data_IF_722476881533
#
_entry.id   IF_722476881533
#
_cell.length_a   1.000
_cell.length_b   1.000
_cell.length_c   1.000
_cell.angle_alpha   90.00
_cell.angle_beta   90.00
_cell.angle_gamma   90.00
#
_symmetry.space_group_name_H-M   'P 1'
#
loop_
_entity.id
_entity.type
_entity.pdbx_description
1 polymer ?
#
# COMPACT_ATOMS: atom_id res chain seq x y z
N UNK A 1 9.30 -4.05 0.87
CA UNK A 1 8.41 -3.25 0.34
C UNK A 1 6.78 -3.49 0.81
N UNK A 2 6.38 -2.57 0.55
CA UNK A 2 5.80 -2.10 1.41
C UNK A 2 3.95 -2.30 0.93
N UNK A 3 3.42 -3.53 1.36
CA UNK A 3 2.26 -3.98 0.89
C UNK A 3 0.79 -3.14 1.42
N UNK A 4 -0.24 -3.87 1.41
CA UNK A 4 -1.80 -2.95 1.74
C UNK A 4 -1.87 -2.73 2.80
N UNK A 5 -1.53 -3.60 4.49
CA UNK A 5 -1.48 -2.50 5.57
C UNK A 5 -0.77 -1.70 5.29
N UNK A 6 0.49 -1.87 5.52
CA UNK A 6 1.78 -0.22 5.59
C UNK A 6 1.19 0.13 4.71
N UNK A 7 0.36 0.37 3.49
CA UNK A 7 0.37 1.53 2.81
C UNK A 7 -0.90 2.24 2.73
N UNK A 8 -1.80 1.62 3.26
CA UNK A 8 -2.99 1.58 4.41
C UNK A 8 -2.30 3.44 5.28
N UNK A 9 -1.92 2.38 6.42
CA UNK A 9 -1.26 2.87 7.11
C UNK A 9 -1.45 4.91 6.79
N UNK A 10 0.06 4.67 5.98
CA UNK A 10 0.61 5.64 5.46
C UNK A 10 -0.36 6.87 4.90
N UNK A 11 -1.52 6.49 3.97
CA UNK A 11 -2.52 7.09 3.41
C UNK A 11 -3.23 7.80 4.55
N UNK A 12 -3.70 6.84 5.52
CA UNK A 12 -4.67 7.41 6.61
C UNK A 12 -3.80 8.61 7.54
N UNK A 13 -2.79 8.55 8.12
CA UNK A 13 -1.54 9.44 8.43
C UNK A 13 -1.43 10.23 7.79
N UNK A 14 -1.47 10.10 6.74
CA UNK A 14 -1.47 11.72 5.23
C UNK A 14 -2.59 12.37 5.34
N UNK A 15 -3.58 11.49 4.97
CA UNK A 15 -4.72 12.20 4.99
C UNK A 15 -5.11 13.14 6.38
N UNK A 16 -5.31 12.30 7.38
CA UNK A 16 -5.35 12.87 9.21
C UNK A 16 -4.67 14.09 9.31
N UNK A 17 -3.64 14.11 8.58
CA UNK A 17 -2.58 15.96 9.08
C UNK A 17 -2.96 16.45 7.95
N UNK A 18 -2.95 16.39 6.86
CA UNK A 18 -2.77 16.89 5.50
C UNK A 18 -3.82 17.59 4.55
N UNK A 19 -5.66 16.47 4.77
CA UNK A 19 -6.83 17.11 4.13
C UNK A 19 -7.05 18.27 4.75
N UNK A 20 -7.77 18.87 3.37
CA UNK A 20 -7.98 20.44 3.23
C UNK A 20 -6.89 21.25 3.31
N UNK A 21 -5.66 20.81 3.24
CA UNK A 21 -4.35 21.84 3.41
C UNK A 21 -4.42 21.63 1.88
N UNK A 22 -3.71 23.73 1.74
CA UNK A 22 -3.02 23.79 0.39
C UNK A 22 -2.05 23.29 -0.08
N UNK A 23 -0.88 22.76 -0.85
CA UNK A 23 -0.18 23.13 -1.17
C UNK A 23 0.49 24.55 -1.96
N UNK A 24 1.79 25.09 -1.07
CA UNK A 24 2.73 26.16 -1.20
C UNK A 24 3.63 26.37 -2.19
N UNK A 25 4.24 25.27 -1.85
CA UNK A 25 5.08 24.95 -2.83
C UNK A 25 5.54 23.40 -3.14
N UNK A 26 5.91 22.81 -4.09
CA UNK A 26 6.65 21.57 -4.56
C UNK A 26 8.16 21.36 -5.11
N UNK A 27 8.59 20.67 -4.28
CA UNK A 27 10.00 20.63 -4.73
C UNK A 27 10.69 19.13 -5.41
N UNK A 28 11.18 19.06 -6.33
CA UNK A 28 11.40 17.38 -6.61
C UNK A 28 12.97 17.64 -6.86
N UNK A 29 13.54 16.21 -6.74
CA UNK A 29 15.10 16.15 -6.93
C UNK A 29 15.11 16.01 -8.67
N UNK A 30 16.35 16.23 -9.38
CA UNK A 30 16.75 16.26 -10.45
C UNK A 30 17.35 14.69 -11.31
N UNK A 31 16.61 13.74 -10.59
CA UNK A 31 17.00 12.50 -10.66
C UNK A 31 16.07 12.15 -11.85
N UNK A 32 16.63 10.91 -12.80
CA UNK A 32 15.07 10.90 -13.98
C UNK A 32 14.51 9.75 -12.90
N UNK A 33 14.74 9.03 -11.85
CA UNK A 33 13.67 8.05 -10.70
C UNK A 33 13.21 8.88 -9.62
N UNK A 34 12.20 8.89 -9.23
CA UNK A 34 11.17 7.93 -9.66
C UNK A 34 10.10 8.44 -9.83
N UNK A 35 10.34 9.40 -11.17
CA UNK A 35 9.26 9.84 -11.94
C UNK A 35 8.68 9.46 -12.90
N UNK A 36 7.59 9.40 -13.26
CA UNK A 36 6.49 8.86 -14.50
C UNK A 36 5.95 10.42 -15.16
N UNK A 37 5.93 11.67 -14.20
CA UNK A 37 5.72 12.66 -14.56
C UNK A 37 6.88 13.87 -14.43
N UNK A 38 7.61 14.47 -15.43
CA UNK A 38 8.62 15.21 -15.07
C UNK A 38 8.39 15.86 -13.94
N UNK A 39 9.42 16.31 -13.46
CA UNK A 39 9.47 16.87 -12.29
C UNK A 39 9.47 18.46 -12.17
N UNK A 40 9.78 18.96 -12.62
CA UNK A 40 9.39 20.81 -12.96
C UNK A 40 7.71 20.62 -13.89
N UNK A 41 7.41 19.59 -14.70
CA UNK A 41 5.56 19.65 -14.15
C UNK A 41 5.23 19.17 -12.97
N UNK A 42 5.47 18.38 -12.52
CA UNK A 42 4.94 18.34 -11.88
C UNK A 42 4.68 18.84 -10.06
N UNK A 43 6.09 19.69 -10.25
CA UNK A 43 5.72 20.97 -9.52
C UNK A 43 4.99 22.06 -9.63
N UNK A 44 4.81 22.29 -11.16
CA UNK A 44 3.86 23.50 -11.27
C UNK A 44 2.02 23.17 -11.56
N UNK A 45 2.54 21.46 -11.77
CA UNK A 45 0.54 21.35 -11.37
C UNK A 45 0.20 20.81 -10.07
N UNK A 46 1.00 20.48 -9.01
CA UNK A 46 0.41 20.68 -7.95
C UNK A 46 0.47 21.85 -6.87
N UNK A 47 1.56 23.05 -7.05
CA UNK A 47 0.75 24.00 -6.52
C UNK A 47 -0.24 24.37 -6.64
N UNK A 48 -0.52 24.93 -5.54
CA UNK A 48 -1.79 25.93 -5.19
C UNK A 48 -2.95 25.15 -4.92
N UNK A 49 -2.92 23.40 -5.24
CA UNK A 49 -3.88 22.77 -5.72
C UNK A 49 -4.48 22.44 -3.86
N UNK A 50 -5.32 22.03 -3.73
CA UNK A 50 -6.30 21.31 -2.06
C UNK A 50 -5.98 20.00 -1.90
N UNK A 51 -5.02 19.40 -1.09
CA UNK A 51 -5.69 18.14 -0.81
C UNK A 51 -6.92 17.61 -0.16
N UNK A 52 -8.06 17.29 -1.05
CA UNK A 52 -9.22 16.98 -0.69
C UNK A 52 -9.36 15.40 -0.03
N UNK A 53 -8.51 14.53 -0.40
CA UNK A 53 -8.67 13.43 0.12
C UNK A 53 -7.55 12.46 0.03
N UNK A 54 -6.76 11.60 0.85
CA UNK A 54 -5.44 11.15 0.66
C UNK A 54 -6.32 9.67 0.72
N UNK A 55 -5.50 8.65 0.36
CA UNK A 55 -6.65 7.40 0.10
C UNK A 55 -5.27 6.09 -0.47
N UNK A 56 -5.75 4.67 0.16
CA UNK A 56 -5.10 3.37 -0.78
C UNK A 56 -5.72 3.17 -2.10
N UNK A 57 -4.95 2.71 -3.12
CA UNK A 57 -5.54 1.63 -4.24
C UNK A 57 -4.85 0.72 -4.66
N UNK A 58 -4.86 -0.47 -3.79
CA UNK A 58 -3.77 -1.46 -3.74
C UNK A 58 -2.47 -0.91 -3.33
N UNK A 59 -1.29 -0.70 -4.06
CA UNK A 59 -0.09 -0.51 -3.03
C UNK A 59 0.22 0.48 -3.76
N UNK A 60 -0.75 1.77 -4.11
CA UNK A 60 -0.44 3.37 -4.23
C UNK A 60 -1.14 3.91 -3.20
N UNK A 61 -0.72 5.11 -3.11
CA UNK A 61 -1.00 6.30 -2.33
C UNK A 61 -1.52 6.93 -3.08
N UNK A 62 -3.26 7.52 -3.31
CA UNK A 62 -3.63 8.30 -3.95
C UNK A 62 -3.53 9.46 -3.30
N UNK A 63 -3.48 10.91 -3.89
CA UNK A 63 -4.05 12.37 -3.58
C UNK A 63 -4.69 12.74 -3.91
N UNK A 64 -6.14 12.87 -3.68
CA UNK A 64 -7.22 13.33 -4.12
C UNK A 64 -6.88 15.27 -4.35
N UNK A 65 -7.43 16.10 -5.65
CA UNK A 65 -6.68 17.14 -5.73
C UNK A 65 -7.37 17.85 -6.29
N UNK A 66 -8.19 19.36 -5.90
CA UNK A 66 -8.44 19.73 -6.05
C UNK A 66 -8.04 21.16 -7.11
N UNK A 67 -8.67 21.79 -7.50
CA UNK A 67 -8.31 22.61 -8.42
C UNK A 67 -7.41 23.82 -7.71
N UNK A 68 -6.33 24.49 -8.73
CA UNK A 68 -5.22 25.39 -8.26
C UNK A 68 -6.07 26.38 -8.18
N UNK A 69 -5.57 27.09 -6.82
CA UNK A 69 -6.31 28.37 -5.89
C UNK A 69 -5.29 29.36 -6.05
N UNK A 70 -5.30 30.29 -6.35
CA UNK A 70 -4.40 31.57 -6.50
C UNK A 70 -4.55 32.28 -4.71
N UNK A 71 -5.36 31.76 -4.08
CA UNK A 71 -5.66 33.16 -2.59
C UNK A 71 -6.16 31.98 -1.90
N UNK A 72 -5.71 32.36 -0.62
CA UNK A 72 -5.91 31.38 0.55
C UNK A 72 -7.69 31.59 0.97
N UNK A 73 -8.56 32.71 0.78
CA UNK A 73 -9.58 32.76 0.40
C UNK A 73 -10.43 31.68 -0.54
N UNK A 74 -10.04 31.81 -1.64
CA UNK A 74 -10.27 30.67 -2.44
C UNK A 74 -10.19 28.94 -2.01
N UNK A 75 -9.52 29.14 -1.14
CA UNK A 75 -8.88 27.44 -0.32
C UNK A 75 -10.13 26.99 0.37
N UNK A 76 -11.13 28.21 1.63
CA UNK A 76 -11.75 27.85 2.03
C UNK A 76 -13.38 27.50 1.63
N UNK A 77 -13.48 28.15 0.12
CA UNK A 77 -14.65 27.81 -0.58
C UNK A 77 -14.92 26.47 -1.08
N UNK A 78 -13.56 25.88 -1.26
CA UNK A 78 -13.34 23.73 -1.66
C UNK A 78 -13.30 22.96 -0.25
N UNK A 79 -12.85 23.23 0.76
CA UNK A 79 -12.59 23.00 1.84
C UNK A 79 -14.07 21.58 2.34
N UNK A 80 -15.20 22.38 1.30
CA UNK A 80 -16.22 21.42 2.16
C UNK A 80 -16.24 19.63 1.22
N UNK A 81 -16.71 19.19 2.18
CA UNK A 81 -17.00 17.21 1.67
C UNK A 81 -17.01 17.02 0.26
N UNK A 82 -17.85 17.45 -1.05
CA UNK A 82 -18.37 17.68 -2.08
C UNK A 82 -17.44 18.43 -3.19
N UNK A 83 -16.36 18.60 -2.56
CA UNK A 83 -15.52 19.28 -3.88
C UNK A 83 -15.28 17.71 -4.97
N UNK A 84 -15.28 17.56 -6.17
CA UNK A 84 -15.06 16.97 -7.16
C UNK A 84 -13.43 17.10 -7.27
N UNK A 85 -12.35 16.13 -7.74
CA UNK A 85 -11.37 16.33 -7.67
C UNK A 85 -11.48 16.46 -8.85
N UNK A 86 -9.64 17.21 -8.83
CA UNK A 86 -10.20 17.44 -10.75
C UNK A 86 -8.22 16.94 -11.13
N UNK A 87 -7.10 16.46 -10.05
CA UNK A 87 -6.49 15.83 -10.05
C UNK A 87 -6.24 14.88 -9.33
N UNK A 88 -4.95 13.76 -9.48
CA UNK A 88 -4.33 13.45 -8.71
C UNK A 88 -3.05 12.89 -8.40
N UNK A 89 -2.33 12.96 -7.20
CA UNK A 89 -1.04 12.78 -7.09
C UNK A 89 -0.72 11.59 -6.54
N UNK A 90 -0.11 10.43 -7.06
CA UNK A 90 -0.38 9.08 -6.93
C UNK A 90 1.35 8.88 -6.49
N UNK A 91 1.41 7.88 -5.23
CA UNK A 91 2.64 7.65 -4.79
C UNK A 91 2.75 5.85 -4.22
N UNK A 92 3.91 5.54 -5.18
CA UNK A 92 4.36 3.90 -5.05
C UNK A 92 5.60 3.93 -4.60
N UNK A 93 5.55 3.40 -3.33
CA UNK A 93 6.66 3.01 -2.12
C UNK A 93 7.87 2.21 -2.65
N UNK A 94 7.73 1.36 -3.85
CA UNK A 94 8.62 1.03 -4.19
C UNK A 94 8.93 -0.30 -3.06
N UNK A 95 10.45 -0.34 -2.96
CA UNK A 95 10.88 -1.49 -2.04
C UNK A 95 11.18 -0.44 -0.36
N UNK A 96 11.72 0.57 -0.38
CA UNK A 96 12.22 1.42 0.40
C UNK A 96 11.68 2.63 0.69
N UNK A 97 10.80 2.97 -0.13
CA UNK A 97 10.30 4.36 -0.36
C UNK A 97 9.62 4.55 1.19
N UNK A 98 9.59 6.05 1.14
CA UNK A 98 8.62 6.25 2.74
C UNK A 98 8.28 7.47 2.41
N UNK A 99 6.90 7.40 2.95
CA UNK A 99 6.13 9.05 2.34
C UNK A 99 5.90 9.70 4.02
N UNK A 100 6.41 10.73 4.33
CA UNK A 100 6.38 11.07 5.79
C UNK A 100 5.79 12.75 5.52
N UNK A 101 4.86 12.95 6.92
CA UNK A 101 4.85 13.96 7.37
C UNK A 101 5.65 14.70 8.42
N UNK A 102 6.20 16.32 8.34
CA UNK A 102 7.41 17.03 8.61
C UNK A 102 6.82 17.75 8.91
N UNK A 103 7.93 18.54 9.07
CA UNK A 103 8.12 20.34 9.83
C UNK A 103 8.91 20.43 8.36
N UNK A 104 8.91 21.60 8.29
CA UNK A 104 10.00 22.01 7.16
C UNK A 104 11.76 22.71 7.62
N UNK A 105 11.67 22.47 9.11
CA UNK A 105 12.86 23.05 9.86
C UNK A 105 13.52 21.62 10.46
N UNK A 106 12.98 20.51 10.26
CA UNK A 106 13.35 19.22 10.16
C UNK A 106 14.63 18.83 8.94
N UNK A 107 15.63 17.98 9.61
CA UNK A 107 16.69 17.37 8.83
C UNK A 107 16.47 16.87 7.66
N UNK A 108 16.74 17.62 6.03
CA UNK A 108 16.50 16.82 4.97
C UNK A 108 16.86 15.45 5.00
N UNK A 109 16.15 14.37 4.69
CA UNK A 109 17.30 12.86 5.18
C UNK A 109 17.61 12.96 3.36
N UNK A 110 18.84 12.58 3.75
CA UNK A 110 19.54 11.20 2.16
C UNK A 110 18.49 10.82 1.28
N UNK A 111 18.41 11.15 0.10
CA UNK A 111 17.54 10.00 -1.00
C UNK A 111 16.29 10.47 -0.90
N UNK A 112 16.04 12.06 -0.45
CA UNK A 112 14.48 12.94 -0.47
C UNK A 112 14.42 13.23 -2.03
N UNK A 113 13.60 13.11 -2.60
CA UNK A 113 13.09 13.15 -4.15
C UNK A 113 11.92 13.65 -4.38
N UNK A 114 11.07 14.05 -3.18
CA UNK A 114 9.78 15.23 -3.27
C UNK A 114 9.78 15.76 -2.06
N UNK A 115 9.77 17.07 -1.89
CA UNK A 115 8.94 18.11 -1.18
C UNK A 115 7.78 18.62 -1.28
N UNK A 116 6.84 18.59 -0.34
CA UNK A 116 5.35 19.52 -0.32
C UNK A 116 5.24 19.80 0.37
N UNK A 117 5.50 21.64 0.76
CA UNK A 117 4.99 22.51 2.10
C UNK A 117 3.36 22.71 1.77
N UNK A 118 2.87 22.75 2.54
CA UNK A 118 1.29 23.08 2.88
C UNK A 118 1.14 24.43 3.63
N UNK A 119 0.25 24.84 3.66
CA UNK A 119 -0.19 26.18 4.08
C UNK A 119 -0.53 26.02 5.60
N UNK A 120 -0.48 24.86 6.26
CA UNK A 120 -0.72 25.01 7.42
C UNK A 120 0.90 24.31 8.24
N UNK A 121 2.14 25.01 7.78
CA UNK A 121 3.32 25.08 8.14
C UNK A 121 3.69 23.68 7.96
N UNK A 122 3.24 22.33 7.09
CA UNK A 122 3.80 21.40 7.83
C UNK A 122 4.26 21.16 6.49
N UNK A 123 5.21 19.73 6.28
CA UNK A 123 6.12 19.36 4.87
C UNK A 123 5.22 17.70 4.37
N UNK A 124 5.60 17.53 3.47
CA UNK A 124 5.43 15.98 3.62
C UNK A 124 6.15 15.89 2.29
N UNK A 125 7.08 14.27 2.94
CA UNK A 125 8.31 14.24 1.75
C UNK A 125 8.46 12.57 1.36
N UNK A 126 8.63 12.61 0.36
CA UNK A 126 9.11 11.30 -0.25
C UNK A 126 10.72 11.22 -0.36
N UNK A 127 10.79 9.69 0.24
CA UNK A 127 12.38 9.78 -0.01
C UNK A 127 12.38 8.27 0.48
N UNK A 128 13.40 7.42 -0.98
CA UNK A 128 13.52 6.32 -1.53
C UNK A 128 14.91 6.66 -1.88
N UNK A 129 15.88 5.32 -0.82
CA UNK A 129 17.36 5.44 -1.42
C UNK A 129 17.52 4.54 -2.64
N UNK A 130 16.99 3.51 -2.70
CA UNK A 130 16.86 2.38 -4.26
C UNK A 130 15.96 3.40 -5.21
N UNK A 131 15.03 4.44 -5.32
CA UNK A 131 14.40 4.93 -6.10
C UNK A 131 13.88 3.93 -7.17
N UNK A 132 13.30 3.27 -7.15
CA UNK A 132 12.31 2.05 -6.93
C UNK A 132 10.73 2.30 -6.82
N UNK A 133 10.74 3.53 -6.55
CA UNK A 133 8.84 4.18 -6.30
C UNK A 133 8.91 4.91 -7.44
N UNK A 134 7.40 5.19 -8.00
CA UNK A 134 7.02 5.87 -8.21
C UNK A 134 6.46 6.80 -8.23
N UNK A 135 6.16 8.08 -8.96
CA UNK A 135 5.47 9.21 -8.49
C UNK A 135 4.79 9.95 -10.04
N UNK A 136 3.75 10.33 -9.77
CA UNK A 136 2.78 10.39 -11.23
C UNK A 136 1.70 11.56 -10.30
N UNK A 137 1.91 12.34 -11.45
CA UNK A 137 0.37 13.66 -11.32
C UNK A 137 -0.62 13.37 -12.55
N UNK A 138 -1.58 13.14 -12.20
CA UNK A 138 -2.80 12.94 -13.37
C UNK A 138 -3.92 14.05 -13.54
N UNK A 139 -4.22 14.40 -14.91
CA UNK A 139 -5.05 15.45 -14.76
C UNK A 139 -6.25 14.31 -14.64
N UNK A 140 -7.45 14.64 -14.47
CA UNK A 140 -8.57 13.99 -14.06
C UNK A 140 -9.02 14.76 -15.33
N UNK A 141 -9.41 15.94 -15.91
CA UNK A 141 -9.58 16.47 -17.06
C UNK A 141 -9.07 15.53 -18.41
N UNK A 142 -8.26 15.15 -18.56
CA UNK A 142 -7.73 14.43 -19.84
C UNK A 142 -7.51 12.99 -19.54
N UNK A 143 -7.47 12.60 -18.17
CA UNK A 143 -7.48 10.86 -18.38
C UNK A 143 -8.06 10.19 -16.84
N UNK A 144 -8.25 8.98 -17.38
CA UNK A 144 -9.17 8.60 -16.24
C UNK A 144 -8.79 8.71 -14.72
N UNK A 145 -9.36 8.42 -13.73
CA UNK A 145 -8.77 8.37 -12.47
C UNK A 145 -8.15 6.80 -12.29
N UNK A 146 -7.28 6.89 -11.09
CA UNK A 146 -6.40 5.65 -10.91
C UNK A 146 -7.08 4.59 -10.49
N UNK A 147 -7.04 3.36 -10.66
CA UNK A 147 -7.48 2.62 -10.71
C UNK A 147 -6.36 1.03 -10.15
N UNK A 148 -6.90 0.57 -9.39
CA UNK A 148 -5.83 -0.79 -8.73
C UNK A 148 -6.28 -1.50 -10.31
N UNK A 149 -5.21 -2.90 -10.53
CA UNK A 149 -5.96 -3.96 -11.95
C UNK A 149 -6.41 -5.05 -11.35
N UNK A 150 -6.24 -5.12 -9.75
CA UNK A 150 -7.33 -6.61 -9.55
C UNK A 150 -8.31 -5.39 -8.29
N UNK A 151 -9.08 -7.40 -7.80
CA UNK A 151 -10.05 -6.89 -6.66
C UNK A 151 -9.80 -6.23 -5.46
N UNK A 152 -10.50 -5.51 -4.88
CA UNK A 152 -10.17 -4.61 -3.11
C UNK A 152 -10.24 -5.91 -2.20
N UNK A 153 -8.99 -6.60 -1.63
CA UNK A 153 -9.56 -8.20 -0.84
C UNK A 153 -9.99 -7.75 0.54
N UNK A 154 -10.30 -6.35 1.09
CA UNK A 154 -11.08 -6.34 2.14
C UNK A 154 -12.69 -5.94 2.03
N UNK A 155 -12.98 -5.80 0.81
CA UNK A 155 -14.55 -6.08 0.83
C UNK A 155 -14.53 -6.58 -0.73
N UNK A 156 -14.28 -7.69 -1.30
CA UNK A 156 -14.24 -8.28 -2.28
C UNK A 156 -15.58 -9.18 -1.42
N UNK A 157 -16.50 -9.50 -2.47
CA UNK A 157 -17.59 -10.33 -1.87
C UNK A 157 -17.09 -11.66 -2.24
N UNK A 158 -18.16 -13.08 -1.64
CA UNK A 158 -17.57 -14.40 -1.71
C UNK A 158 -17.58 -14.74 -2.86
N UNK A 159 -18.32 -14.63 -3.88
CA UNK A 159 -18.38 -14.84 -4.98
C UNK A 159 -17.92 -14.68 -6.48
N UNK A 160 -17.11 -13.39 -5.97
CA UNK A 160 -16.11 -12.52 -6.60
C UNK A 160 -14.95 -13.25 -6.26
N UNK A 161 -14.54 -13.39 -5.20
CA UNK A 161 -13.46 -14.09 -5.13
C UNK A 161 -13.34 -15.52 -5.50
N UNK A 162 -14.34 -16.29 -5.38
CA UNK A 162 -14.21 -17.47 -5.85
C UNK A 162 -13.83 -17.02 -7.34
N UNK A 163 -14.47 -16.69 -7.79
CA UNK A 163 -14.28 -16.37 -9.15
C UNK A 163 -12.97 -16.33 -9.64
N UNK A 164 -12.43 -15.46 -9.40
CA UNK A 164 -10.83 -14.91 -9.25
C UNK A 164 -9.81 -16.22 -9.45
N UNK A 165 -10.02 -17.13 -8.65
CA UNK A 165 -9.49 -18.34 -8.98
C UNK A 165 -9.65 -19.85 -9.63
N UNK A 166 -10.72 -19.56 -10.37
CA UNK A 166 -11.85 -20.58 -11.11
C UNK A 166 -10.90 -21.16 -12.22
N UNK A 167 -10.95 -22.72 -12.73
CA UNK A 167 -10.07 -23.20 -13.40
C UNK A 167 -8.85 -23.00 -13.90
N UNK A 168 -8.46 -22.05 -12.70
CA UNK A 168 -6.63 -21.51 -12.83
C UNK A 168 -5.71 -22.90 -12.52
N UNK A 169 -4.59 -23.11 -13.24
CA UNK A 169 -3.09 -24.57 -12.68
C UNK A 169 -2.48 -23.63 -11.72
N UNK A 170 -2.19 -22.40 -11.60
CA UNK A 170 -1.44 -21.28 -10.58
C UNK A 170 -1.51 -22.08 -8.89
N UNK A 171 -0.78 -22.25 -8.27
CA UNK A 171 -0.54 -22.21 -7.10
C UNK A 171 -1.28 -21.16 -6.74
N UNK A 172 -2.41 -21.31 -5.46
CA UNK A 172 -2.69 -20.41 -4.55
C UNK A 172 -2.21 -19.22 -3.82
N UNK A 173 -0.54 -19.70 -3.41
CA UNK A 173 -0.03 -18.47 -3.42
C UNK A 173 0.51 -17.56 -4.18
N UNK A 174 0.78 -18.18 -5.37
CA UNK A 174 1.30 -17.42 -6.88
C UNK A 174 0.00 -16.33 -7.09
N UNK A 175 -1.15 -17.01 -7.03
CA UNK A 175 -2.65 -16.41 -7.30
C UNK A 175 -2.87 -14.90 -6.67
N UNK A 176 -2.83 -15.59 -5.06
CA UNK A 176 -2.59 -14.34 -4.07
C UNK A 176 -1.70 -13.24 -4.52
N UNK A 177 -0.80 -13.42 -4.84
CA UNK A 177 0.62 -12.48 -5.01
C UNK A 177 0.07 -11.57 -6.13
N UNK A 178 -0.35 -12.14 -7.42
CA UNK A 178 -1.26 -11.39 -8.53
C UNK A 178 -2.05 -10.38 -8.35
N UNK A 179 -1.38 -8.92 -8.72
CA UNK A 179 -2.07 -8.33 -8.50
C UNK A 179 -2.93 -7.86 -9.19
N UNK A 180 -3.51 -8.39 -10.40
CA UNK A 180 -4.05 -8.44 -11.45
C UNK A 180 -5.30 -8.94 -10.79
N UNK A 181 -5.29 -10.09 -10.06
CA UNK A 181 -6.44 -10.93 -9.18
C UNK A 181 -6.59 -9.98 -8.03
N UNK A 182 -5.85 -9.67 -6.84
CA UNK A 182 -6.12 -9.05 -5.58
C UNK A 182 -4.70 -8.06 -5.95
N UNK A 183 -5.79 -6.59 -5.44
CA UNK A 183 -4.49 -5.69 -5.87
C UNK A 183 -4.30 -5.62 -4.01
N UNK A 184 -2.67 -5.41 -3.96
CA UNK A 184 -2.23 -4.80 -2.70
C UNK A 184 -1.78 -6.21 -1.66
N UNK A 185 -2.29 -7.34 -1.70
CA UNK A 185 -1.78 -8.48 -1.16
C UNK A 185 -0.05 -8.92 -1.55
N UNK A 186 0.54 -8.93 -0.92
CA UNK A 186 1.90 -9.42 -0.68
C UNK A 186 2.56 -10.40 -0.21
N UNK A 187 3.48 -10.66 -0.27
CA UNK A 187 4.43 -12.21 0.13
C UNK A 187 4.13 -12.40 2.16
N UNK A 188 4.17 -12.10 2.51
CA UNK A 188 3.96 -11.48 4.32
C UNK A 188 2.41 -11.84 4.76
N UNK A 189 1.86 -11.30 3.64
CA UNK A 189 0.13 -11.57 3.66
C UNK A 189 -0.71 -12.98 3.30
N UNK A 190 0.20 -13.12 2.18
CA UNK A 190 -0.36 -14.31 1.62
C UNK A 190 0.52 -15.61 2.44
N UNK A 191 1.25 -15.58 2.80
CA UNK A 191 1.99 -16.73 3.89
C UNK A 191 1.06 -16.77 5.31
N UNK A 192 0.90 -15.95 5.54
CA UNK A 192 0.01 -15.84 6.94
C UNK A 192 -1.14 -15.78 7.00
N UNK A 193 -2.07 -15.37 5.94
CA UNK A 193 -3.45 -15.90 5.44
C UNK A 193 -3.72 -17.04 5.10
N UNK A 194 -3.13 -18.13 4.23
CA UNK A 194 -2.75 -19.49 3.76
C UNK A 194 -2.77 -20.34 4.99
N UNK A 195 -2.01 -19.58 6.01
CA UNK A 195 -1.46 -20.30 7.33
C UNK A 195 -2.80 -20.33 8.09
N UNK A 196 -3.77 -19.20 8.39
CA UNK A 196 -4.80 -18.75 9.33
C UNK A 196 -6.02 -19.82 8.46
N UNK A 197 -6.01 -20.34 7.07
CA UNK A 197 -6.80 -20.70 6.66
C UNK A 197 -6.73 -22.60 6.55
N UNK A 198 -5.73 -22.48 6.83
CA UNK A 198 -4.96 -24.46 6.83
C UNK A 198 -4.78 -25.11 5.66
N UNK A 199 -4.44 -23.53 4.30
CA UNK A 199 -4.63 -24.32 3.19
C UNK A 199 -2.60 -24.21 2.59
N UNK A 200 -2.66 -25.35 2.08
CA UNK A 200 -0.89 -25.42 1.39
C UNK A 200 -0.88 -24.30 0.25
N UNK A 201 0.30 -23.78 0.36
CA UNK A 201 0.47 -22.95 -0.42
C UNK A 201 0.97 -23.16 -2.20
N UNK A 202 1.15 -24.43 -1.95
CA UNK A 202 1.01 -24.91 -3.91
C UNK A 202 0.18 -25.53 -3.90
N UNK A 203 -1.25 -25.91 -3.16
CA UNK A 203 -2.17 -26.58 -3.67
C UNK A 203 -2.90 -25.63 -4.93
N UNK A 204 -3.29 -25.98 -5.97
CA UNK A 204 -3.37 -25.05 -7.23
C UNK A 204 -4.94 -24.69 -6.75
N UNK A 205 -4.70 -23.30 -7.66
CA UNK A 205 -6.02 -22.18 -7.15
C UNK A 205 -7.35 -22.80 -7.51
N UNK A 206 -7.37 -23.28 -8.66
CA UNK A 206 -8.60 -23.82 -9.51
C UNK A 206 -8.99 -25.39 -8.60
N UNK A 207 -8.31 -25.79 -7.64
CA UNK A 207 -8.94 -26.97 -6.80
C UNK A 207 -9.21 -27.30 -5.29
N UNK A 208 -9.17 -25.62 -5.20
CA UNK A 208 -9.56 -25.06 -3.89
C UNK A 208 -11.06 -25.24 -3.82
N UNK A 209 -12.23 -25.84 -2.62
CA UNK A 209 -12.95 -26.07 -3.04
C UNK A 209 -13.82 -24.72 -2.52
N UNK A 210 -15.28 -24.49 -2.64
CA UNK A 210 -15.56 -23.25 -2.12
C UNK A 210 -15.66 -22.92 -0.55
N UNK A 211 -15.58 -23.85 0.13
CA UNK A 211 -15.29 -23.79 1.50
C UNK A 211 -14.34 -23.44 1.86
N UNK A 212 -13.39 -23.73 1.38
CA UNK A 212 -11.78 -23.49 1.32
C UNK A 212 -11.13 -21.88 0.93
N UNK A 213 -12.03 -21.45 -0.24
CA UNK A 213 -12.27 -20.32 -0.46
C UNK A 213 -12.39 -19.01 0.20
N UNK A 214 -13.58 -19.33 0.81
CA UNK A 214 -14.42 -18.79 1.80
C UNK A 214 -13.36 -18.28 2.95
N UNK A 215 -12.63 -19.89 3.54
CA UNK A 215 -11.89 -19.86 4.46
C UNK A 215 -10.75 -18.41 4.47
N UNK A 216 -10.37 -18.63 3.05
CA UNK A 216 -9.30 -18.06 2.28
C UNK A 216 -9.36 -16.54 2.49
N UNK A 217 -10.48 -15.81 2.12
CA UNK A 217 -11.20 -15.03 1.91
C UNK A 217 -11.27 -14.67 3.25
N UNK A 218 -12.04 -14.70 4.62
CA UNK A 218 -11.95 -14.55 5.68
C UNK A 218 -10.51 -14.38 6.22
N UNK A 219 -9.87 -15.72 6.24
CA UNK A 219 -8.67 -15.40 7.03
C UNK A 219 -8.07 -14.06 6.16
N UNK A 220 -7.72 -13.82 5.05
CA UNK A 220 -7.12 -12.60 4.33
C UNK A 220 -7.18 -11.71 5.01
N UNK A 221 -8.61 -11.35 4.77
CA UNK A 221 -9.27 -10.13 5.27
C UNK A 221 -8.79 -9.47 6.95
N UNK A 222 -8.91 -10.94 7.86
CA UNK A 222 -9.17 -11.20 9.14
C UNK A 222 -7.23 -10.59 9.02
N UNK A 223 -6.34 -10.68 8.49
CA UNK A 223 -4.80 -10.93 8.55
C UNK A 223 -4.50 -9.60 8.22
N UNK A 224 -5.03 -8.68 6.86
CA UNK A 224 -5.12 -7.72 6.80
C UNK A 224 -5.66 -6.41 8.00
N UNK A 225 -6.69 -6.91 7.74
CA UNK A 225 -7.32 -5.45 8.91
C UNK A 225 -6.69 -5.83 10.41
N UNK A 226 -6.00 -6.81 11.02
CA UNK A 226 -5.01 -6.97 12.18
C UNK A 226 -3.84 -6.48 12.12
N UNK A 227 -3.40 -6.22 10.66
CA UNK A 227 -1.98 -5.81 10.22
C UNK A 227 -1.94 -4.35 10.09
N UNK A 228 -3.43 -3.55 9.62
CA UNK A 228 -3.67 -2.29 9.87
C UNK A 228 -4.03 -1.65 11.38
N UNK A 229 -4.92 -2.11 11.67
CA UNK A 229 -4.35 -1.72 13.62
C UNK A 229 -3.25 -1.72 13.61
N UNK A 230 -2.47 -2.83 13.52
CA UNK A 230 -1.18 -2.45 14.29
C UNK A 230 0.41 -1.77 13.61
N UNK A 231 -0.05 -1.03 12.63
CA UNK A 231 0.78 0.01 11.86
C UNK A 231 1.36 -0.66 11.18
N UNK A 232 0.75 -1.89 10.27
CA UNK A 232 2.06 -2.39 9.60
C UNK A 232 2.79 -3.48 9.92
N UNK A 233 3.71 -4.04 9.00
CA UNK A 233 5.14 -4.99 9.66
C UNK A 233 6.15 -4.36 9.18
N UNK A 234 6.93 -3.68 9.96
CA UNK A 234 7.89 -3.45 10.27
C UNK A 234 9.70 -4.42 9.79
N UNK A 235 9.67 -5.41 9.00
CA UNK A 235 10.50 -6.19 9.08
C UNK A 235 11.81 -5.57 8.54
N UNK A 236 11.67 -4.71 8.20
CA UNK A 236 13.02 -4.00 7.26
C UNK A 236 12.80 -2.38 7.92
N UNK A 237 12.35 -1.64 6.34
CA UNK A 237 12.64 -0.12 6.19
C UNK A 237 11.62 0.31 6.74
N UNK A 238 10.71 -0.41 6.86
CA UNK A 238 9.03 0.33 6.86
C UNK A 238 8.73 1.44 8.18
N UNK A 239 8.31 2.35 7.80
CA UNK A 239 7.50 3.31 8.83
C UNK A 239 6.30 3.67 8.20
N UNK A 240 5.64 4.38 9.13
CA UNK A 240 4.31 5.10 8.88
C UNK A 240 4.58 6.65 8.57
N UNK A 241 3.34 7.57 8.45
CA UNK A 241 3.81 8.83 8.01
C UNK A 241 4.30 9.44 9.17
N UNK A 242 4.74 9.25 10.63
CA UNK A 242 5.33 10.09 11.76
C UNK A 242 6.62 9.38 11.61
N UNK A 243 7.07 8.44 11.08
CA UNK A 243 8.25 7.57 11.43
C UNK A 243 8.36 6.42 12.33
N UNK A 244 7.02 6.42 12.62
CA UNK A 244 7.10 5.48 13.56
C UNK A 244 7.02 4.03 13.32
N UNK A 245 7.58 3.06 13.85
CA UNK A 245 7.42 1.23 13.20
C UNK A 245 6.13 0.60 13.74
N UNK A 246 5.85 -0.01 12.66
CA UNK A 246 4.51 -0.77 12.82
C UNK A 246 4.99 -2.12 13.58
N UNK A 247 3.99 -3.06 14.29
CA UNK A 247 3.82 -3.74 15.11
C UNK A 247 3.50 -5.41 15.02
N UNK A 248 3.22 -5.63 13.32
CA UNK A 248 2.81 -6.65 13.09
C UNK A 248 3.69 -8.05 12.66
N UNK A 249 4.97 -7.52 12.86
CA UNK A 249 5.77 -8.67 12.93
C UNK A 249 6.32 -9.50 14.03
N UNK A 250 5.19 -8.87 14.88
CA UNK A 250 5.34 -9.66 16.36
C UNK A 250 4.04 -10.67 16.18
N UNK A 251 3.53 -10.43 15.37
CA UNK A 251 2.38 -11.64 15.13
C UNK A 251 2.68 -12.48 13.92
N UNK A 252 3.37 -12.70 13.34
CA UNK A 252 3.83 -13.38 12.25
C UNK A 252 3.81 -15.01 13.12
N UNK A 253 3.06 -15.62 12.22
CA UNK A 253 2.84 -17.37 12.81
C UNK A 253 3.69 -18.08 11.73
N UNK A 254 3.91 -17.77 10.41
CA UNK A 254 5.12 -18.69 9.62
C UNK A 254 6.15 -17.69 8.61
N UNK A 255 5.68 -16.27 8.61
CA UNK A 255 6.48 -15.44 7.78
C UNK A 255 7.63 -15.12 8.36
N UNK A 256 8.69 -15.60 8.24
CA UNK A 256 10.38 -15.32 8.30
C UNK A 256 10.86 -16.45 9.32
N UNK A 257 9.73 -17.20 9.90
CA UNK A 257 9.49 -18.25 11.16
C UNK A 257 10.44 -19.82 10.53
N UNK A 258 11.10 -19.68 9.84
CA UNK A 258 11.91 -20.89 8.97
C UNK A 258 12.83 -21.14 10.37
N UNK A 259 11.83 -23.05 10.51
CA UNK A 259 12.68 -24.17 11.44
C UNK A 259 12.04 -23.58 13.08
N UNK A 260 11.23 -22.62 13.70
CA UNK A 260 10.97 -22.32 14.77
C UNK A 260 9.69 -23.27 14.93
N UNK A 261 8.99 -23.33 15.79
CA UNK A 261 7.61 -24.34 16.25
C UNK A 261 6.39 -23.65 15.65
N UNK A 262 5.75 -24.16 15.08
CA UNK A 262 4.64 -23.79 14.60
C UNK A 262 3.47 -23.25 16.00
N UNK A 263 3.40 -22.23 16.31
CA UNK A 263 2.29 -21.62 17.07
C UNK A 263 1.12 -22.70 17.74
N UNK A 264 0.68 -22.98 16.66
CA UNK A 264 -0.47 -24.53 16.62
C UNK A 264 -0.34 -25.49 17.05
N UNK A 265 0.84 -26.21 16.40
CA UNK A 265 0.86 -27.77 16.48
C UNK A 265 2.85 -28.06 17.00
N UNK A 266 3.18 -26.92 16.98
CA UNK A 266 4.61 -26.99 17.58
C UNK A 266 5.52 -27.94 16.56
N UNK A 267 5.15 -28.16 15.65
CA UNK A 267 6.18 -28.37 13.96
C UNK A 267 7.00 -27.59 13.44
N UNK A 268 7.57 -27.44 13.37
CA UNK A 268 9.00 -26.78 12.31
C UNK A 268 8.46 -26.56 11.65
N UNK A 269 8.34 -25.04 10.85
CA UNK A 269 8.07 -23.98 9.77
C UNK A 269 8.69 -24.11 9.14
N UNK A 270 8.64 -24.94 7.70
CA UNK A 270 9.00 -24.81 6.17
C UNK A 270 8.97 -23.84 5.75
N UNK A 271 10.56 -23.59 4.86
CA UNK A 271 10.55 -22.52 4.05
C UNK A 271 10.52 -23.07 2.61
N UNK A 272 10.61 -22.80 1.51
CA UNK A 272 10.25 -23.29 0.13
C UNK A 272 10.58 -22.27 -0.88
N UNK A 273 11.19 -22.25 -2.09
CA UNK A 273 10.77 -21.03 -3.13
C UNK A 273 9.41 -21.31 -4.19
N UNK A 274 8.70 -20.94 -4.11
CA UNK A 274 7.38 -20.92 -5.29
C UNK A 274 7.03 -19.42 -5.41
N UNK A 275 6.96 -19.78 -6.94
CA UNK A 275 6.95 -18.85 -8.06
C UNK A 275 7.82 -17.30 -7.49
N UNK A 276 9.40 -18.03 -7.46
CA UNK A 276 10.35 -17.02 -7.11
C UNK A 276 10.11 -16.09 -5.80
N UNK A 277 9.30 -16.44 -4.98
CA UNK A 277 9.14 -16.16 -3.67
C UNK A 277 9.91 -16.94 -2.68
N UNK A 278 10.33 -16.46 -1.26
CA UNK A 278 10.44 -17.40 -0.30
C UNK A 278 9.15 -17.56 0.11
N UNK A 279 8.73 -18.70 0.81
CA UNK A 279 7.05 -19.36 0.89
C UNK A 279 7.43 -20.24 2.08
N UNK A 280 6.84 -19.24 3.39
CA UNK A 280 6.53 -19.81 4.77
C UNK A 280 5.15 -21.20 5.03
N UNK A 281 5.23 -22.16 5.85
CA UNK A 281 4.36 -22.41 5.72
C UNK A 281 4.67 -23.95 7.19
N UNK A 282 3.71 -23.86 7.69
CA UNK A 282 3.54 -24.87 8.34
C UNK A 282 2.85 -26.63 7.69
N UNK A 283 3.76 -27.73 7.98
CA UNK A 283 3.76 -28.76 7.00
C UNK A 283 2.18 -29.74 7.57
N UNK A 284 2.33 -29.40 8.81
CA UNK A 284 0.77 -30.12 9.57
C UNK A 284 -0.70 -29.24 9.25
N UNK A 285 -0.08 -28.00 9.51
CA UNK A 285 -1.34 -27.59 9.81
C UNK A 285 -2.19 -26.61 8.53
N UNK A 286 -1.20 -26.81 7.24
CA UNK A 286 -1.48 -26.23 5.78
C UNK A 286 -1.71 -27.92 5.09
N UNK A 287 -2.73 -28.18 4.62
CA UNK A 287 -3.24 -29.43 3.45
C UNK A 287 -3.72 -28.91 2.23
#
# INVERSE_FOLDING_TARGET
MPELPEVETIARGVNERLHGDRIVEAWFSSYPEPFKTPPARQAADLEGRVLLAVHRTGKHIVCELGPGIGSPAQAARFSGENSKPEAQWIVHLGMTGRLLVTTPDGPVAAHTHARLSVASGRELRFVDPRRFGRLEFRDLRRSAAFTAPGAEPLTIEPEEFAALFHGRQLAIKAALLNQSLLAGVGNIYADESLFRAGIRPRKRSGQLTKAELERLRLALREVLEDAIRLGGSSVSDYVDADGVRGFFQLEHCVYLRTGQPCRRCQTPIKRILLAGRGTHYCPQCQR
#
